data_IF_056377433105
#
_entry.id   IF_056377433105
#
_cell.length_a   1.000
_cell.length_b   1.000
_cell.length_c   1.000
_cell.angle_alpha   90.00
_cell.angle_beta   90.00
_cell.angle_gamma   90.00
#
_symmetry.space_group_name_H-M   'P 1'
#
loop_
_entity.id
_entity.type
_entity.pdbx_description
1 polymer ?
#
# COMPACT_ATOMS: atom_id res chain seq x y z
N UNK A 1 -0.70 29.69 -20.53
CA UNK A 1 -1.49 30.35 -19.69
C UNK A 1 -2.72 29.85 -19.96
N UNK A 2 -3.27 29.36 -18.76
CA UNK A 2 -4.55 28.68 -18.86
C UNK A 2 -5.85 29.19 -18.44
N UNK A 3 -5.39 30.76 -18.31
CA UNK A 3 -7.31 31.85 -17.95
C UNK A 3 -7.18 31.67 -17.03
N UNK A 4 -7.07 31.09 -16.02
CA UNK A 4 -8.06 30.61 -14.55
C UNK A 4 -7.37 31.98 -13.63
N UNK A 5 -6.54 32.69 -13.93
CA UNK A 5 -5.89 33.73 -13.07
C UNK A 5 -4.81 34.20 -13.95
N UNK A 6 -5.44 35.49 -14.34
CA UNK A 6 -4.51 36.44 -14.80
C UNK A 6 -4.41 37.82 -14.29
N UNK A 7 -3.01 38.40 -14.55
CA UNK A 7 -2.47 39.47 -13.85
C UNK A 7 -3.31 40.78 -14.48
N UNK A 8 -3.95 41.84 -13.55
CA UNK A 8 -4.25 42.96 -14.03
C UNK A 8 -3.56 43.95 -14.59
N UNK A 9 -2.02 44.16 -14.86
CA UNK A 9 -1.01 44.40 -15.89
C UNK A 9 0.19 43.90 -15.63
N UNK A 10 0.45 44.44 -16.32
CA UNK A 10 2.45 43.72 -16.84
C UNK A 10 2.93 45.08 -17.17
N UNK A 11 3.99 44.93 -16.48
CA UNK A 11 4.55 46.38 -15.86
C UNK A 11 6.17 45.92 -17.48
N UNK A 12 7.06 47.12 -17.81
CA UNK A 12 7.70 46.82 -19.07
C UNK A 12 8.77 46.37 -18.46
N UNK A 13 9.04 46.19 -17.48
CA UNK A 13 10.25 45.05 -16.70
C UNK A 13 9.72 43.85 -16.80
N UNK A 14 8.42 43.52 -17.72
CA UNK A 14 8.00 42.37 -17.37
C UNK A 14 7.94 41.35 -15.67
N UNK A 15 7.44 42.42 -14.96
CA UNK A 15 6.64 41.70 -14.04
C UNK A 15 5.27 41.55 -13.44
N UNK A 16 4.39 40.98 -12.95
CA UNK A 16 3.26 41.19 -13.56
C UNK A 16 2.64 41.63 -11.69
N UNK A 17 1.67 42.28 -12.53
CA UNK A 17 1.01 43.06 -11.27
C UNK A 17 -0.99 42.56 -11.06
N UNK A 18 -0.80 42.46 -9.64
CA UNK A 18 -2.34 41.68 -9.16
C UNK A 18 -2.85 42.68 -8.42
N UNK A 19 -4.21 43.05 -8.79
CA UNK A 19 -5.17 43.79 -7.87
C UNK A 19 -5.37 43.07 -6.50
N UNK A 20 -5.61 44.15 -5.43
CA UNK A 20 -6.06 43.37 -3.98
C UNK A 20 -7.22 42.68 -3.98
N UNK A 21 -7.90 43.47 -4.91
CA UNK A 21 -9.55 42.32 -5.32
C UNK A 21 -9.22 40.90 -5.75
N UNK A 22 -8.23 40.81 -6.37
CA UNK A 22 -7.92 39.56 -6.71
C UNK A 22 -7.38 38.08 -5.82
N UNK A 23 -6.89 39.39 -4.81
CA UNK A 23 -6.73 38.34 -3.69
C UNK A 23 -7.77 36.80 -3.24
N UNK A 24 -8.74 37.29 -3.10
CA UNK A 24 -9.82 36.63 -2.68
C UNK A 24 -9.81 35.15 -3.64
N UNK A 25 -9.98 35.31 -4.88
CA UNK A 25 -10.17 34.85 -6.37
C UNK A 25 -8.18 33.85 -6.25
N UNK A 26 -7.40 34.19 -5.82
CA UNK A 26 -6.46 33.41 -5.78
C UNK A 26 -6.71 32.49 -4.33
N UNK A 27 -6.82 32.98 -3.02
CA UNK A 27 -7.25 32.15 -1.76
C UNK A 27 -7.85 31.03 -2.37
N UNK A 28 -9.23 31.36 -2.94
CA UNK A 28 -10.25 30.08 -3.50
C UNK A 28 -9.54 29.37 -4.21
N UNK A 29 -9.08 29.49 -5.23
CA UNK A 29 -8.59 28.62 -6.58
C UNK A 29 -7.53 28.05 -5.07
N UNK A 30 -5.93 28.90 -4.29
CA UNK A 30 -5.74 27.90 -3.45
C UNK A 30 -6.08 26.73 -2.69
N UNK A 31 -7.35 26.92 -1.97
CA UNK A 31 -8.05 26.27 -1.06
C UNK A 31 -8.46 24.86 -2.48
N UNK A 32 -8.68 25.32 -3.50
CA UNK A 32 -9.38 23.88 -4.45
C UNK A 32 -8.15 23.39 -4.41
N UNK A 33 -7.21 23.89 -5.03
CA UNK A 33 -5.69 23.17 -5.02
C UNK A 33 -5.02 22.24 -3.74
N UNK A 34 -5.10 22.67 -2.86
CA UNK A 34 -4.95 22.13 -1.29
C UNK A 34 -6.32 21.28 -0.77
N UNK A 35 -7.31 21.00 -1.90
CA UNK A 35 -8.35 19.77 -2.16
C UNK A 35 -7.89 18.71 -2.87
N UNK A 36 -6.83 18.78 -3.50
CA UNK A 36 -6.29 17.31 -4.31
C UNK A 36 -6.71 17.71 -6.10
N UNK A 37 -7.62 18.95 -6.51
CA UNK A 37 -8.03 19.62 -7.49
C UNK A 37 -6.89 19.93 -8.36
N UNK A 38 -6.97 19.22 -9.46
CA UNK A 38 -6.13 19.54 -10.62
C UNK A 38 -6.54 21.11 -11.55
N UNK A 39 -5.49 21.55 -12.23
CA UNK A 39 -5.80 22.91 -12.85
C UNK A 39 -6.80 23.26 -13.53
N UNK A 40 -7.14 21.90 -14.45
CA UNK A 40 -8.21 21.54 -15.46
C UNK A 40 -9.96 21.90 -14.70
N UNK A 41 -9.63 20.96 -13.18
CA UNK A 41 -11.00 20.53 -12.67
C UNK A 41 -10.91 21.63 -11.92
N UNK A 42 -10.21 22.50 -11.71
CA UNK A 42 -10.72 23.90 -11.02
C UNK A 42 -11.27 24.85 -11.89
N UNK A 43 -10.44 25.20 -13.36
CA UNK A 43 -10.76 26.01 -14.27
C UNK A 43 -11.85 25.52 -15.10
N UNK A 44 -12.68 24.12 -15.14
CA UNK A 44 -14.03 23.46 -15.22
C UNK A 44 -14.97 24.11 -14.09
N UNK A 45 -14.69 23.83 -13.36
CA UNK A 45 -15.60 24.21 -11.77
C UNK A 45 -15.74 25.55 -12.02
N UNK A 46 -14.86 26.89 -11.52
CA UNK A 46 -15.12 27.73 -11.51
C UNK A 46 -15.85 28.53 -12.88
N UNK A 47 -15.59 27.86 -14.16
CA UNK A 47 -16.28 28.27 -15.23
C UNK A 47 -18.51 28.04 -14.61
N UNK A 48 -18.78 27.49 -13.86
CA UNK A 48 -20.04 27.23 -13.27
C UNK A 48 -20.23 26.70 -11.96
N UNK A 49 -19.74 27.59 -11.00
CA UNK A 49 -19.77 27.13 -9.52
C UNK A 49 -21.11 26.71 -8.68
N UNK A 50 -21.36 25.73 -8.62
CA UNK A 50 -22.79 25.50 -8.05
C UNK A 50 -22.44 24.79 -6.93
N UNK A 51 -22.84 24.73 -5.75
CA UNK A 51 -23.40 23.75 -4.54
C UNK A 51 -22.88 22.25 -4.91
N UNK A 52 -23.87 22.01 -5.45
CA UNK A 52 -24.13 20.73 -6.06
C UNK A 52 -22.83 19.88 -6.59
N UNK A 53 -22.22 20.95 -8.19
CA UNK A 53 -21.09 20.21 -8.81
C UNK A 53 -19.83 19.83 -7.44
N UNK A 54 -19.90 21.23 -6.34
CA UNK A 54 -18.67 21.04 -5.49
C UNK A 54 -18.68 19.83 -5.03
N UNK A 55 -20.28 19.35 -4.41
CA UNK A 55 -20.26 18.28 -3.14
C UNK A 55 -20.07 17.32 -4.32
N UNK A 56 -20.26 16.77 -5.52
CA UNK A 56 -19.86 15.41 -6.28
C UNK A 56 -18.09 16.13 -6.47
N UNK A 57 -17.58 16.61 -6.74
CA UNK A 57 -16.28 16.53 -6.55
C UNK A 57 -15.21 16.35 -5.75
N UNK A 58 -15.94 17.29 -4.30
CA UNK A 58 -15.51 16.55 -2.69
C UNK A 58 -15.54 15.04 -2.30
N UNK A 59 -17.14 14.38 -2.74
CA UNK A 59 -17.38 12.84 -2.37
C UNK A 59 -16.18 12.32 -3.83
N UNK A 60 -15.73 12.76 -4.23
CA UNK A 60 -14.77 11.95 -5.31
C UNK A 60 -13.15 12.47 -5.13
N UNK A 61 -12.65 13.52 -4.47
CA UNK A 61 -11.69 13.56 -4.33
C UNK A 61 -11.53 12.65 -2.38
N UNK A 62 -12.41 12.83 -1.42
CA UNK A 62 -12.19 11.79 -0.70
C UNK A 62 -11.93 10.53 -0.90
N UNK A 63 -13.10 10.17 -1.98
CA UNK A 63 -12.76 8.66 -2.25
C UNK A 63 -11.43 8.46 -2.86
N UNK A 64 -10.45 9.25 -3.76
CA UNK A 64 -9.12 9.13 -4.17
C UNK A 64 -7.83 9.18 -3.36
N UNK A 65 -8.77 10.19 -2.05
CA UNK A 65 -8.08 10.17 -0.66
C UNK A 65 -7.78 8.99 0.12
N UNK A 66 -8.84 8.51 0.33
CA UNK A 66 -8.84 6.91 0.90
C UNK A 66 -8.08 6.47 0.45
N UNK A 67 -8.10 6.13 -0.63
CA UNK A 67 -7.85 4.74 -1.13
C UNK A 67 -5.89 5.32 -1.17
N UNK A 68 -5.62 6.62 -1.23
CA UNK A 68 -3.99 6.75 -1.20
C UNK A 68 -3.97 6.45 -0.09
N UNK A 69 -4.49 6.88 1.21
CA UNK A 69 -4.35 6.71 2.66
C UNK A 69 -3.89 5.40 2.84
N UNK A 70 -5.15 4.01 2.18
CA UNK A 70 -4.83 2.91 2.21
C UNK A 70 -3.93 2.19 1.51
N UNK A 71 -3.28 3.18 0.76
CA UNK A 71 -1.81 2.55 -0.51
C UNK A 71 -0.73 2.92 0.48
N UNK A 72 -0.88 3.76 1.51
CA UNK A 72 0.43 4.43 1.92
C UNK A 72 0.34 3.76 3.12
N UNK A 73 -0.69 3.41 3.73
CA UNK A 73 -0.94 2.30 4.95
C UNK A 73 -0.06 1.15 4.70
N UNK A 74 -0.28 0.45 3.42
CA UNK A 74 0.21 -1.08 2.80
C UNK A 74 1.31 -0.74 2.83
N UNK A 75 1.78 0.42 2.37
CA UNK A 75 3.26 1.01 1.64
C UNK A 75 3.87 0.54 3.06
N UNK A 76 3.66 1.02 4.09
CA UNK A 76 4.29 1.25 5.32
C UNK A 76 4.66 0.38 6.08
N UNK A 77 3.22 -0.83 5.97
CA UNK A 77 3.73 -1.90 7.03
C UNK A 77 4.62 -2.71 6.51
N UNK A 78 4.54 -2.59 4.81
CA UNK A 78 6.04 -3.89 3.89
C UNK A 78 7.29 -3.46 4.57
N UNK A 79 7.01 -1.99 4.50
CA UNK A 79 8.74 -1.03 4.95
C UNK A 79 9.20 -1.93 6.34
N UNK A 80 8.03 -1.71 7.42
CA UNK A 80 8.15 -1.86 8.66
C UNK A 80 8.91 -3.40 8.80
N UNK A 81 8.11 -4.09 7.87
CA UNK A 81 8.36 -5.67 8.04
C UNK A 81 9.95 -6.21 7.58
N UNK A 82 10.32 -5.15 6.36
CA UNK A 82 11.23 -5.58 5.88
C UNK A 82 12.60 -4.98 6.68
N UNK A 83 12.43 -3.65 7.45
CA UNK A 83 13.34 -2.96 8.45
C UNK A 83 13.22 -4.22 9.54
N UNK A 84 12.24 -4.74 9.99
CA UNK A 84 12.38 -5.54 11.48
C UNK A 84 13.08 -7.12 11.08
N UNK A 85 12.89 -7.51 9.71
CA UNK A 85 13.58 -8.71 9.00
C UNK A 85 15.18 -8.48 8.96
N UNK A 86 16.00 -7.28 8.55
CA UNK A 86 17.04 -6.60 8.42
C UNK A 86 17.88 -6.77 9.51
N UNK A 87 17.16 -6.02 10.79
CA UNK A 87 17.40 -5.75 11.99
C UNK A 87 17.45 -6.92 12.73
N UNK A 88 16.55 -7.95 12.70
CA UNK A 88 16.76 -9.22 13.15
C UNK A 88 18.26 -10.32 12.44
N UNK A 89 18.05 -9.88 11.27
CA UNK A 89 19.88 -10.72 10.42
C UNK A 89 20.96 -9.87 11.18
N UNK A 90 20.68 -8.83 11.21
CA UNK A 90 21.73 -8.08 11.97
C UNK A 90 22.29 -8.44 13.27
N UNK A 91 21.46 -8.93 13.90
CA UNK A 91 21.50 -9.19 15.26
C UNK A 91 21.89 -10.51 16.04
N UNK A 92 21.82 -11.50 14.65
CA UNK A 92 22.03 -12.95 14.61
C UNK A 92 23.33 -13.46 14.61
N UNK A 93 23.83 -14.04 15.32
CA UNK A 93 25.35 -14.41 15.46
C UNK A 93 25.33 -15.92 14.14
N UNK A 94 26.29 -16.09 13.57
CA UNK A 94 26.64 -17.81 12.91
C UNK A 94 26.16 -18.67 13.82
N UNK A 95 25.64 -19.37 13.13
CA UNK A 95 25.05 -20.83 14.26
C UNK A 95 24.54 -20.65 15.35
N UNK A 96 23.53 -19.23 15.62
CA UNK A 96 22.82 -18.91 16.55
C UNK A 96 21.89 -19.74 16.79
N UNK A 97 21.10 -20.33 17.68
CA UNK A 97 20.14 -20.71 17.73
C UNK A 97 19.02 -19.61 18.61
N UNK A 98 18.21 -19.13 18.40
CA UNK A 98 17.70 -18.03 19.25
C UNK A 98 15.92 -18.99 19.52
N UNK A 99 15.48 -18.82 20.66
CA UNK A 99 14.18 -18.88 21.36
C UNK A 99 13.02 -17.67 21.06
N UNK A 100 12.21 -17.07 20.45
CA UNK A 100 11.25 -15.71 20.15
C UNK A 100 10.12 -16.22 20.51
N UNK A 101 9.47 -15.43 21.31
CA UNK A 101 8.11 -15.04 21.52
C UNK A 101 7.27 -14.40 19.99
N UNK A 102 6.59 -15.04 19.66
CA UNK A 102 5.87 -14.00 18.69
C UNK A 102 4.04 -13.80 18.91
N UNK A 103 3.43 -12.84 18.69
CA UNK A 103 2.38 -12.42 18.89
C UNK A 103 1.11 -13.36 18.14
N UNK A 104 0.31 -13.44 18.49
CA UNK A 104 -0.42 -14.35 17.33
C UNK A 104 -0.71 -13.63 16.11
N UNK A 105 -0.74 -14.15 15.12
CA UNK A 105 -0.79 -13.04 13.45
C UNK A 105 -1.64 -14.04 12.55
N UNK A 106 -2.09 -12.84 11.76
CA UNK A 106 -3.23 -13.81 10.70
C UNK A 106 -2.07 -14.11 9.50
N UNK A 107 -2.22 -15.44 8.84
CA UNK A 107 -1.42 -15.47 7.80
C UNK A 107 -2.40 -16.25 6.91
N UNK A 108 -2.27 -15.82 5.24
CA UNK A 108 -2.35 -16.79 4.35
C UNK A 108 -2.22 -18.33 3.82
N UNK A 109 -2.72 -18.97 3.87
CA UNK A 109 -1.70 -20.56 3.42
C UNK A 109 -2.64 -21.17 2.12
N UNK A 110 -1.68 -21.73 1.56
CA UNK A 110 -2.13 -22.38 0.44
C UNK A 110 -1.37 -23.71 0.23
N UNK A 111 -2.48 -25.31 0.26
CA UNK A 111 -1.60 -26.23 0.22
C UNK A 111 -1.34 -26.53 -0.87
N UNK A 112 -0.15 -26.50 -1.24
CA UNK A 112 0.46 -27.29 -2.48
C UNK A 112 2.00 -27.87 -2.25
N UNK A 113 2.12 -29.19 -2.49
CA UNK A 113 3.00 -30.28 -2.42
C UNK A 113 3.88 -29.77 -3.39
N UNK A 114 5.32 -29.28 -3.48
CA UNK A 114 6.44 -29.21 -3.68
C UNK A 114 7.64 -29.50 -3.10
N UNK A 115 8.74 -29.93 -4.35
CA UNK A 115 9.96 -30.11 -3.94
C UNK A 115 10.77 -28.44 -3.76
N UNK A 116 12.21 -28.40 -3.03
CA UNK A 116 12.60 -27.12 -3.26
C UNK A 116 12.96 -26.93 -4.80
N UNK A 117 13.66 -27.97 -5.70
CA UNK A 117 13.89 -27.65 -7.03
C UNK A 117 12.45 -26.94 -8.08
N UNK A 118 11.44 -27.29 -7.56
CA UNK A 118 9.92 -26.74 -8.00
C UNK A 118 9.73 -25.29 -7.79
N UNK A 119 11.21 -24.53 -7.58
CA UNK A 119 10.46 -22.96 -7.23
C UNK A 119 9.79 -22.16 -8.11
N UNK A 120 10.32 -22.37 -9.51
CA UNK A 120 9.58 -21.87 -10.54
C UNK A 120 8.22 -21.94 -10.78
N UNK A 121 7.73 -23.14 -10.79
CA UNK A 121 6.16 -23.31 -10.86
C UNK A 121 5.74 -23.18 -9.08
N UNK A 122 6.18 -23.03 -8.21
CA UNK A 122 5.50 -22.40 -7.06
C UNK A 122 5.64 -20.71 -6.97
N UNK A 123 6.11 -20.12 -7.47
CA UNK A 123 5.59 -18.83 -7.95
C UNK A 123 5.22 -18.50 -8.83
N UNK A 124 4.92 -19.00 -9.98
CA UNK A 124 3.83 -19.06 -10.80
C UNK A 124 2.62 -19.49 -10.09
N UNK A 125 2.42 -20.39 -9.77
CA UNK A 125 1.45 -20.90 -8.49
C UNK A 125 1.07 -19.76 -7.34
N UNK A 126 1.69 -18.73 -6.91
CA UNK A 126 1.61 -17.77 -6.31
C UNK A 126 1.08 -16.54 -6.68
N UNK A 127 1.44 -16.13 -7.76
CA UNK A 127 0.83 -14.70 -8.14
C UNK A 127 -0.34 -15.16 -9.14
N UNK A 128 -0.59 -16.34 -9.44
CA UNK A 128 -2.23 -16.78 -9.21
C UNK A 128 -2.97 -16.65 -8.41
N UNK A 129 -2.23 -17.12 -7.33
CA UNK A 129 -3.27 -17.08 -6.23
C UNK A 129 -3.23 -15.58 -4.96
N UNK A 130 -2.10 -14.61 -5.18
CA UNK A 130 -1.93 -13.73 -4.13
C UNK A 130 -1.75 -12.72 -5.06
N UNK A 131 -1.66 -11.31 -4.58
CA UNK A 131 -1.40 -10.24 -5.09
C UNK A 131 0.44 -10.20 -4.86
N UNK A 132 0.70 -9.50 -5.52
CA UNK A 132 2.39 -8.80 -5.46
C UNK A 132 2.61 -8.20 -3.90
N UNK A 133 1.60 -7.32 -3.46
CA UNK A 133 1.82 -7.03 -2.35
C UNK A 133 1.92 -8.35 -0.71
N UNK A 134 0.97 -9.17 -1.26
CA UNK A 134 1.52 -10.45 -0.27
C UNK A 134 2.65 -11.05 -0.43
N UNK A 135 2.87 -11.30 -1.49
CA UNK A 135 4.27 -12.07 -2.03
C UNK A 135 5.56 -11.18 -1.25
N UNK A 136 5.25 -9.85 -1.37
CA UNK A 136 6.39 -9.05 -0.97
C UNK A 136 6.56 -8.98 1.09
N UNK A 137 5.47 -9.08 1.03
CA UNK A 137 5.32 -9.18 2.74
C UNK A 137 6.19 -10.58 3.11
N UNK A 138 6.69 -11.62 2.51
CA UNK A 138 7.36 -12.53 2.65
C UNK A 138 6.68 -14.02 2.26
N UNK A 139 7.24 -14.55 2.38
CA UNK A 139 6.81 -16.34 1.79
C UNK A 139 7.31 -17.07 2.22
N UNK A 140 6.47 -18.10 2.89
CA UNK A 140 7.41 -19.21 3.61
C UNK A 140 6.51 -20.67 3.31
N UNK A 141 7.42 -21.57 3.70
CA UNK A 141 6.80 -22.53 3.64
C UNK A 141 6.74 -23.60 4.64
N UNK A 142 5.65 -24.88 5.15
CA UNK A 142 5.48 -25.47 5.66
C UNK A 142 4.99 -27.19 5.80
N UNK A 143 5.50 -27.92 6.49
CA UNK A 143 5.63 -29.15 6.87
C UNK A 143 4.47 -29.78 7.87
N UNK A 144 3.98 -30.51 7.29
CA UNK A 144 2.76 -31.34 8.60
C UNK A 144 3.91 -31.94 9.91
N UNK A 145 3.17 -32.25 10.37
CA UNK A 145 3.72 -32.63 11.92
C UNK A 145 4.21 -34.59 11.82
N UNK A 146 3.44 -34.75 10.69
CA UNK A 146 3.75 -36.60 10.30
C UNK A 146 4.94 -36.55 10.23
N UNK A 147 5.54 -35.47 9.20
CA UNK A 147 6.03 -35.71 8.31
C UNK A 147 7.71 -35.46 8.75
N UNK A 148 7.51 -34.66 9.95
CA UNK A 148 8.55 -34.25 11.08
C UNK A 148 8.73 -35.69 11.65
N UNK A 149 7.59 -36.02 12.18
CA UNK A 149 7.93 -37.13 12.97
C UNK A 149 8.54 -38.74 12.41
N UNK A 150 7.95 -38.56 11.38
CA UNK A 150 8.67 -39.47 10.04
C UNK A 150 10.19 -39.31 9.37
N UNK A 151 10.41 -38.04 10.05
CA UNK A 151 11.70 -37.48 9.08
C UNK A 151 12.15 -37.23 8.00
N UNK A 152 10.71 -36.88 7.20
CA UNK A 152 10.24 -36.86 5.47
C UNK A 152 10.66 -35.15 5.14
N UNK A 153 11.82 -34.90 5.13
CA UNK A 153 11.46 -33.38 5.09
C UNK A 153 11.83 -32.86 3.55
N UNK A 154 11.90 -33.81 2.62
CA UNK A 154 12.07 -33.61 1.22
C UNK A 154 10.63 -32.76 0.95
N UNK A 155 10.01 -32.85 0.93
CA UNK A 155 8.42 -32.23 0.38
C UNK A 155 7.51 -31.55 1.28
N UNK A 156 7.17 -30.10 0.91
CA UNK A 156 6.50 -29.24 1.61
C UNK A 156 4.93 -29.24 1.09
N UNK A 157 4.14 -29.39 2.39
CA UNK A 157 2.47 -29.44 1.66
C UNK A 157 2.18 -28.11 1.78
N UNK A 158 3.05 -26.93 1.87
CA UNK A 158 2.06 -25.88 1.14
C UNK A 158 2.90 -24.47 2.09
N UNK A 159 2.50 -23.34 0.79
CA UNK A 159 3.20 -22.18 1.55
C UNK A 159 2.14 -21.17 2.19
N UNK A 160 2.91 -20.13 3.05
CA UNK A 160 2.28 -18.90 3.93
C UNK A 160 2.76 -18.02 3.34
N UNK A 161 1.88 -17.18 3.63
CA UNK A 161 2.48 -15.45 4.08
C UNK A 161 1.80 -14.90 4.97
N UNK A 162 2.04 -13.42 5.34
CA UNK A 162 1.33 -13.01 6.08
C UNK A 162 0.11 -12.10 5.74
N UNK A 163 -1.03 -11.29 6.06
CA UNK A 163 -2.18 -10.88 5.52
C UNK A 163 -1.80 -9.13 6.07
N UNK A 164 -2.50 -9.08 4.50
CA UNK A 164 -2.05 -7.11 4.63
C UNK A 164 -3.70 -6.56 5.05
N UNK A 165 -3.74 -7.23 5.58
CA UNK A 165 -5.32 -6.32 6.31
C UNK A 165 -7.15 -7.35 6.32
N UNK A 166 -7.93 -6.85 6.07
CA UNK A 166 -9.31 -7.63 5.91
C UNK A 166 -9.51 -8.78 4.56
N UNK A 167 -8.71 -9.72 4.65
CA UNK A 167 -8.92 -10.60 3.47
C UNK A 167 -9.77 -11.39 3.85
N UNK A 168 -10.82 -11.41 2.77
CA UNK A 168 -12.08 -12.25 2.87
C UNK A 168 -11.82 -13.51 2.28
N UNK A 169 -10.08 -14.20 2.36
CA UNK A 169 -9.79 -15.37 1.84
C UNK A 169 -10.60 -16.53 2.53
N UNK A 170 -10.92 -17.57 2.31
CA UNK A 170 -10.98 -18.65 2.91
C UNK A 170 -9.83 -19.35 3.29
N UNK A 171 -9.04 -19.41 3.38
CA UNK A 171 -7.53 -19.75 3.57
C UNK A 171 -7.09 -18.99 4.91
N UNK A 172 -7.34 -18.11 5.94
CA UNK A 172 -6.49 -17.45 6.78
C UNK A 172 -6.53 -18.48 7.58
N UNK A 173 -5.53 -19.14 8.32
CA UNK A 173 -5.09 -19.05 9.75
C UNK A 173 -4.83 -17.80 10.16
N UNK A 174 -5.40 -18.49 11.74
CA UNK A 174 -4.17 -17.60 12.63
C UNK A 174 -3.24 -18.49 13.55
N UNK A 175 -2.57 -17.97 13.34
CA UNK A 175 -1.19 -18.16 14.03
C UNK A 175 -1.15 -18.40 15.39
N UNK A 176 -1.14 -19.14 16.05
CA UNK A 176 -0.85 -19.11 18.07
C UNK A 176 -0.23 -18.01 17.98
N UNK A 177 -0.32 -17.33 19.44
CA UNK A 177 1.07 -16.88 20.27
C UNK A 177 1.88 -18.19 20.51
N UNK A 178 3.24 -18.20 20.44
CA UNK A 178 4.04 -19.16 20.79
C UNK A 178 5.59 -18.62 20.41
N UNK A 179 6.36 -19.44 21.44
CA UNK A 179 7.60 -19.78 21.16
C UNK A 179 8.42 -20.52 20.42
#
# INVERSE_FOLDING_TARGET
>A
NIGLFSPSAKGDNGYRYYDVSQSITFEYIRMLKEMNMSIEEITDYCKNPTAERFLKIADMKETELDLAIQKLKRTKKILMSKKDQIRLCENLQEQEIRIEEYKAEKISVLPYDFLDDDISKVFAYLNDKWSIEQIRMGVGSFISLDKVINKTFERYDGIYTYTLGKTSVSDTLVRPKGK
#
